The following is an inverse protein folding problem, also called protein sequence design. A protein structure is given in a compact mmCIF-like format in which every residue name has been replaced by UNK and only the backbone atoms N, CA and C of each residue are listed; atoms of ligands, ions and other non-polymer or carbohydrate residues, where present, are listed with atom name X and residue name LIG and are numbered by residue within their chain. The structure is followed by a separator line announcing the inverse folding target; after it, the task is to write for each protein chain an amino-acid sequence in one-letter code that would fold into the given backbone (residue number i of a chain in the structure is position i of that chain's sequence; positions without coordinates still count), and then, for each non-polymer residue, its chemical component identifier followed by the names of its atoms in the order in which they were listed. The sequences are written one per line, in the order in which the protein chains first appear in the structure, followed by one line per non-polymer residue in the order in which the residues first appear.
data_IF_507789832798
#
_entry.id   IF_507789832798
#
_cell.length_a   1.000
_cell.length_b   1.000
_cell.length_c   1.000
_cell.angle_alpha   90.00
_cell.angle_beta   90.00
_cell.angle_gamma   90.00
#
_symmetry.space_group_name_H-M   'P 1'
#
loop_
_entity.id
_entity.type
_entity.pdbx_description
1 polymer ?
#
# COMPACT_ATOMS: atom_id res chain seq x y z
N UNK A 1 0.58 -19.84 -4.04
CA UNK A 1 -0.62 -19.10 -3.71
C UNK A 1 -0.50 -17.75 -4.84
N UNK A 2 -1.24 -17.46 -5.20
CA UNK A 2 -0.65 -16.07 -6.55
C UNK A 2 -1.48 -15.11 -6.44
N UNK A 3 -1.25 -13.81 -6.69
CA UNK A 3 -2.43 -12.41 -6.99
C UNK A 3 -2.22 -12.66 -8.42
N UNK A 4 -3.68 -12.91 -8.91
CA UNK A 4 -3.91 -12.38 -10.48
C UNK A 4 -4.19 -10.96 -11.04
N UNK A 5 -2.99 -10.50 -11.52
CA UNK A 5 -3.32 -9.03 -12.10
C UNK A 5 -3.95 -9.09 -13.13
N UNK A 6 -4.99 -8.55 -14.15
CA UNK A 6 -5.78 -8.40 -14.82
C UNK A 6 -5.66 -7.10 -15.58
N UNK A 7 -5.04 -6.98 -16.37
CA UNK A 7 -4.60 -5.88 -17.22
C UNK A 7 -4.89 -5.69 -18.60
N UNK A 8 -5.16 -6.90 -19.22
CA UNK A 8 -5.50 -7.10 -20.79
C UNK A 8 -6.81 -6.13 -20.90
N UNK A 9 -7.16 -4.92 -21.85
CA UNK A 9 -8.49 -4.70 -21.92
C UNK A 9 -9.18 -5.71 -22.73
N UNK A 10 -10.56 -5.81 -22.34
CA UNK A 10 -11.50 -6.67 -22.87
C UNK A 10 -11.18 -8.25 -23.05
N UNK A 11 -10.42 -8.72 -21.75
CA UNK A 11 -10.53 -9.59 -21.44
C UNK A 11 -12.15 -10.00 -20.23
N UNK A 12 -12.19 -11.75 -20.34
CA UNK A 12 -12.84 -12.12 -19.42
C UNK A 12 -12.54 -13.00 -18.68
N UNK A 13 -12.64 -12.97 -17.55
CA UNK A 13 -12.32 -13.95 -16.46
C UNK A 13 -14.18 -14.38 -15.90
N UNK A 14 -13.71 -15.55 -16.36
CA UNK A 14 -14.93 -16.58 -16.37
C UNK A 14 -14.65 -17.80 -15.06
N UNK A 15 -15.36 -19.03 -14.69
CA UNK A 15 -15.08 -20.14 -13.87
C UNK A 15 -15.68 -21.28 -14.58
N UNK A 16 -14.66 -21.88 -14.67
CA UNK A 16 -14.68 -23.58 -15.31
C UNK A 16 -14.40 -24.25 -14.52
N UNK A 17 -14.98 -25.41 -13.70
CA UNK A 17 -14.99 -26.22 -12.88
C UNK A 17 -14.31 -25.25 -11.59
N UNK A 18 -13.24 -25.77 -10.91
CA UNK A 18 -12.31 -25.53 -9.64
C UNK A 18 -11.37 -24.37 -10.00
N UNK A 19 -11.62 -23.92 -11.35
CA UNK A 19 -10.90 -22.76 -11.86
C UNK A 19 -11.07 -21.84 -12.42
N UNK A 20 -10.31 -20.56 -12.23
CA UNK A 20 -10.59 -19.38 -13.23
C UNK A 20 -9.87 -19.28 -14.09
N UNK A 21 -10.83 -18.95 -15.32
CA UNK A 21 -10.61 -18.57 -16.62
C UNK A 21 -10.58 -17.72 -17.27
N UNK A 22 -8.88 -17.03 -17.62
CA UNK A 22 -9.02 -15.71 -18.40
C UNK A 22 -9.21 -16.10 -19.62
N UNK A 23 -9.87 -15.48 -20.44
CA UNK A 23 -10.19 -15.44 -22.18
C UNK A 23 -9.65 -14.36 -22.57
N UNK A 24 -8.72 -13.74 -23.40
CA UNK A 24 -8.26 -12.76 -23.75
C UNK A 24 -9.31 -12.38 -25.57
N UNK A 25 -9.15 -11.29 -25.69
CA UNK A 25 -9.40 -11.03 -26.91
C UNK A 25 -9.27 -11.62 -28.52
N UNK A 26 -8.44 -12.52 -28.47
CA UNK A 26 -7.60 -13.23 -29.76
C UNK A 26 -7.86 -14.61 -29.52
N UNK A 27 -8.91 -15.10 -28.34
CA UNK A 27 -9.12 -16.29 -28.27
C UNK A 27 -8.43 -16.85 -27.64
N UNK A 28 -7.17 -16.72 -26.96
CA UNK A 28 -6.27 -17.06 -25.89
C UNK A 28 -7.19 -17.29 -24.19
N UNK A 29 -6.69 -18.52 -24.04
CA UNK A 29 -7.41 -19.24 -22.51
C UNK A 29 -6.14 -19.42 -21.66
N UNK A 30 -6.29 -19.03 -20.39
CA UNK A 30 -5.50 -19.05 -19.33
C UNK A 30 -6.17 -19.62 -17.94
N UNK A 31 -6.29 -21.06 -17.56
CA UNK A 31 -6.67 -21.36 -16.53
C UNK A 31 -5.76 -21.19 -15.03
N UNK A 32 -6.21 -20.70 -14.09
CA UNK A 32 -5.79 -21.01 -12.65
C UNK A 32 -6.82 -21.85 -11.68
N UNK A 33 -5.80 -22.37 -10.87
CA UNK A 33 -6.60 -23.33 -9.52
C UNK A 33 -7.15 -22.06 -8.66
N UNK A 34 -8.32 -22.35 -8.28
CA UNK A 34 -8.71 -21.22 -7.28
C UNK A 34 -7.96 -21.46 -5.96
N UNK A 35 -7.91 -22.65 -5.50
CA UNK A 35 -6.71 -22.82 -4.54
C UNK A 35 -5.75 -22.46 -4.51
N UNK A 36 -5.34 -21.87 -5.82
CA UNK A 36 -3.58 -21.40 -5.78
C UNK A 36 -3.95 -20.17 -5.83
N UNK A 37 -4.80 -19.26 -5.76
CA UNK A 37 -5.19 -17.30 -5.42
C UNK A 37 -6.13 -16.96 -4.72
N UNK A 38 -4.62 -16.29 -4.05
CA UNK A 38 -4.93 -15.78 -3.35
C UNK A 38 -5.59 -14.40 -3.41
N UNK A 39 -5.53 -13.37 -4.50
CA UNK A 39 -6.12 -12.20 -4.69
C UNK A 39 -6.49 -12.01 -6.20
N UNK A 40 -7.51 -11.19 -6.49
CA UNK A 40 -7.32 -10.79 -7.90
C UNK A 40 -7.79 -8.77 -8.09
N UNK A 41 -6.21 -8.36 -9.00
CA UNK A 41 -6.56 -7.25 -8.79
C UNK A 41 -7.26 -6.91 -10.44
N UNK A 42 -7.85 -6.39 -11.15
CA UNK A 42 -8.53 -5.93 -12.37
C UNK A 42 -8.37 -4.72 -12.28
N UNK A 43 -7.49 -4.39 -13.70
CA UNK A 43 -7.58 -3.37 -14.50
C UNK A 43 -7.95 -2.64 -15.47
N UNK A 44 -9.48 -1.90 -15.22
CA UNK A 44 -9.37 -1.64 -16.45
C UNK A 44 -10.57 -2.27 -17.31
N UNK A 45 -11.00 -2.31 -18.32
CA UNK A 45 -12.10 -3.10 -19.08
C UNK A 45 -12.17 -4.38 -19.08
N UNK A 46 -11.69 -5.30 -17.74
CA UNK A 46 -11.49 -6.53 -18.19
C UNK A 46 -13.06 -6.82 -17.55
N UNK A 47 -14.08 -7.87 -17.89
CA UNK A 47 -15.08 -8.47 -17.61
C UNK A 47 -15.05 -9.95 -16.26
N UNK A 48 -15.54 -9.67 -15.50
CA UNK A 48 -15.81 -10.83 -14.44
C UNK A 48 -17.37 -11.15 -14.47
N UNK A 49 -17.12 -12.56 -14.88
CA UNK A 49 -18.57 -13.29 -14.74
C UNK A 49 -19.23 -13.42 -13.13
N UNK A 50 -20.77 -13.51 -13.49
CA UNK A 50 -20.95 -13.90 -12.20
C UNK A 50 -21.04 -15.13 -11.28
N UNK A 51 -20.56 -16.29 -12.09
CA UNK A 51 -20.41 -17.70 -11.69
C UNK A 51 -18.05 -17.60 -11.04
N UNK A 52 -17.68 -16.35 -11.77
CA UNK A 52 -16.09 -15.98 -11.07
C UNK A 52 -16.41 -15.57 -10.09
N UNK A 53 -17.00 -14.56 -9.94
CA UNK A 53 -17.27 -13.56 -8.80
C UNK A 53 -17.73 -14.15 -7.52
N UNK A 54 -18.93 -14.89 -7.97
CA UNK A 54 -19.64 -16.23 -6.78
C UNK A 54 -18.03 -16.83 -6.06
N UNK A 55 -17.64 -17.48 -7.25
CA UNK A 55 -16.10 -18.13 -6.51
C UNK A 55 -15.07 -17.17 -5.73
N UNK A 56 -14.84 -16.29 -6.22
CA UNK A 56 -13.97 -15.77 -5.40
C UNK A 56 -14.86 -14.83 -3.81
N UNK A 57 -16.30 -14.75 -4.37
CA UNK A 57 -16.93 -14.17 -2.80
C UNK A 57 -16.69 -15.54 -1.53
N UNK A 58 -17.07 -16.56 -2.30
CA UNK A 58 -17.81 -18.09 -1.37
C UNK A 58 -16.08 -18.34 -0.91
N UNK A 59 -15.10 -17.88 -1.40
CA UNK A 59 -13.62 -18.72 -0.94
C UNK A 59 -12.73 -17.14 -0.04
N UNK A 60 -13.41 -16.12 -0.25
CA UNK A 60 -13.35 -14.98 0.72
C UNK A 60 -12.02 -14.27 -0.04
N UNK A 61 -11.55 -14.69 -1.13
CA UNK A 61 -10.71 -14.31 -2.40
C UNK A 61 -10.84 -12.54 -2.63
N UNK A 62 -10.24 -11.58 -1.99
CA UNK A 62 -10.51 -10.20 -1.91
C UNK A 62 -10.12 -10.05 -3.58
N UNK A 63 -11.06 -9.39 -4.32
CA UNK A 63 -10.81 -8.75 -5.68
C UNK A 63 -10.98 -7.24 -5.79
N UNK A 64 -9.96 -6.98 -6.16
CA UNK A 64 -10.06 -5.37 -6.35
C UNK A 64 -10.12 -4.51 -7.54
N UNK A 65 -10.72 -3.55 -7.96
CA UNK A 65 -11.17 -3.01 -9.00
C UNK A 65 -10.44 -1.67 -9.20
N UNK A 66 -9.60 -1.39 -9.99
CA UNK A 66 -8.79 -0.33 -10.85
C UNK A 66 -9.17 0.42 -11.95
N UNK A 67 -8.97 1.58 -11.93
CA UNK A 67 -8.63 2.41 -12.98
C UNK A 67 -7.58 1.76 -14.25
N UNK A 68 -7.80 2.11 -15.14
CA UNK A 68 -6.52 1.61 -16.26
C UNK A 68 -5.44 2.69 -15.48
N UNK A 69 -5.59 4.15 -14.89
CA UNK A 69 -4.12 4.17 -14.53
C UNK A 69 -3.96 3.50 -13.05
N UNK A 70 -4.67 2.91 -12.86
CA UNK A 70 -4.53 2.47 -10.87
C UNK A 70 -4.72 2.82 -9.92
N UNK A 71 -5.76 4.19 -10.59
CA UNK A 71 -6.45 4.50 -9.09
C UNK A 71 -8.05 3.61 -9.09
N UNK A 72 -8.03 3.20 -7.73
CA UNK A 72 -8.61 2.52 -7.02
C UNK A 72 -10.51 3.16 -7.11
N UNK A 73 -11.39 1.92 -7.76
CA UNK A 73 -12.82 2.14 -7.76
C UNK A 73 -13.81 1.67 -6.72
N UNK A 74 -12.60 0.48 -6.68
CA UNK A 74 -13.45 -0.57 -5.54
C UNK A 74 -12.93 -2.08 -4.71
N UNK A 75 -13.61 -2.68 -3.81
CA UNK A 75 -13.35 -3.96 -3.59
C UNK A 75 -14.82 -4.54 -4.17
N UNK A 76 -14.51 -5.68 -4.20
CA UNK A 76 -15.50 -6.88 -4.22
C UNK A 76 -15.16 -8.39 -3.19
N UNK A 77 -16.05 -8.35 -1.93
CA UNK A 77 -15.46 -9.04 -1.18
C UNK A 77 -16.97 -9.59 -0.14
N UNK A 78 -16.65 -10.72 0.34
CA UNK A 78 -17.75 -11.24 1.23
C UNK A 78 -18.02 -10.53 2.28
N UNK A 79 -18.99 -11.13 3.03
CA UNK A 79 -19.46 -10.81 4.36
C UNK A 79 -18.23 -10.91 5.34
N UNK A 80 -18.47 -9.49 5.63
CA UNK A 80 -17.66 -9.43 6.99
C UNK A 80 -18.13 -9.92 8.45
N UNK A 81 -17.76 -10.82 9.06
CA UNK A 81 -18.44 -11.63 10.10
C UNK A 81 -17.79 -11.64 11.34
N UNK A 82 -18.75 -11.04 12.08
CA UNK A 82 -18.32 -11.27 13.72
C UNK A 82 -17.65 -10.22 14.62
N UNK A 83 -17.00 -9.27 14.13
CA UNK A 83 -16.06 -8.68 14.97
C UNK A 83 -16.75 -7.37 15.23
N UNK A 84 -18.24 -6.96 15.84
CA UNK A 84 -19.05 -6.10 15.97
C UNK A 84 -18.19 -5.22 16.87
N UNK A 85 -17.97 -5.90 18.43
CA UNK A 85 -17.27 -5.35 19.59
C UNK A 85 -15.94 -3.92 19.02
N UNK A 86 -15.14 -5.02 18.12
CA UNK A 86 -13.66 -3.62 17.63
C UNK A 86 -14.45 -3.35 17.14
N UNK A 87 -15.26 -3.14 15.83
CA UNK A 87 -15.78 -1.94 15.04
C UNK A 87 -16.12 -0.74 15.94
N UNK A 88 -17.33 -1.54 16.88
CA UNK A 88 -17.94 -0.49 17.75
C UNK A 88 -16.48 0.19 18.83
N UNK A 89 -15.30 -0.48 19.32
CA UNK A 89 -13.94 0.18 19.56
C UNK A 89 -13.48 0.89 18.99
N UNK A 90 -13.19 0.47 17.63
CA UNK A 90 -12.25 1.46 16.54
C UNK A 90 -13.10 2.53 16.33
N UNK A 91 -14.75 2.85 16.28
CA UNK A 91 -15.24 4.14 16.16
C UNK A 91 -15.37 5.01 17.36
N UNK A 92 -15.44 4.44 18.50
CA UNK A 92 -15.00 4.91 19.53
C UNK A 92 -13.81 5.72 19.66
N UNK A 93 -12.68 4.93 19.45
CA UNK A 93 -11.34 5.44 19.13
C UNK A 93 -11.34 6.90 18.23
N UNK A 94 -11.74 6.35 17.18
CA UNK A 94 -11.66 7.47 15.77
C UNK A 94 -12.33 8.66 16.50
N UNK A 95 -13.26 8.47 17.19
CA UNK A 95 -14.43 9.89 18.20
C UNK A 95 -13.25 10.60 19.20
N UNK A 96 -12.39 9.94 19.57
CA UNK A 96 -11.72 10.94 20.50
C UNK A 96 -10.32 11.21 20.72
N UNK A 97 -10.26 12.10 19.83
CA UNK A 97 -8.94 12.78 19.56
C UNK A 97 -7.62 12.68 20.85
N UNK A 98 -8.12 12.38 22.01
CA UNK A 98 -6.99 12.31 23.06
C UNK A 98 -6.51 10.91 23.14
N UNK A 99 -7.54 9.98 22.93
CA UNK A 99 -7.31 8.29 22.86
C UNK A 99 -6.37 8.14 21.34
N UNK A 100 -7.30 8.41 20.10
CA UNK A 100 -6.46 8.79 18.93
C UNK A 100 -4.71 9.40 18.82
N UNK A 101 -4.98 9.85 19.49
CA UNK A 101 -3.31 11.13 19.10
C UNK A 101 -2.02 10.07 19.75
N UNK A 102 -2.13 9.42 20.47
CA UNK A 102 -0.94 8.44 21.19
C UNK A 102 -0.57 7.69 19.76
N UNK A 103 -1.72 6.76 18.99
CA UNK A 103 -1.80 6.00 18.18
C UNK A 103 -1.23 6.70 16.55
N UNK A 104 -1.57 7.88 16.35
CA UNK A 104 -1.25 8.49 15.24
C UNK A 104 0.36 9.02 15.12
N UNK A 105 0.64 9.38 16.70
CA UNK A 105 2.04 9.48 16.99
C UNK A 105 3.26 8.16 16.71
N UNK A 106 2.72 7.58 17.13
CA UNK A 106 3.57 6.21 16.90
C UNK A 106 3.70 5.81 15.62
N UNK A 107 2.46 6.03 14.29
CA UNK A 107 2.19 5.67 12.83
C UNK A 107 3.25 6.91 12.26
N UNK A 108 3.38 8.00 12.79
CA UNK A 108 3.77 8.94 11.84
C UNK A 108 5.48 9.07 12.69
N UNK A 109 5.82 8.71 13.41
CA UNK A 109 7.31 8.88 14.50
C UNK A 109 7.65 7.64 13.64
N UNK A 110 6.90 6.25 13.89
CA UNK A 110 7.44 5.02 12.84
C UNK A 110 7.46 5.21 11.03
N UNK A 111 6.82 5.99 10.51
CA UNK A 111 6.93 6.78 8.77
C UNK A 111 8.12 7.62 8.81
N UNK A 112 8.73 8.41 9.74
CA UNK A 112 9.53 9.15 9.48
C UNK A 112 10.78 8.40 9.55
N UNK A 113 11.00 7.55 10.59
CA UNK A 113 12.41 6.59 11.00
C UNK A 113 12.22 5.24 9.90
N UNK A 114 11.07 5.27 9.69
CA UNK A 114 11.24 3.99 8.35
C UNK A 114 11.98 5.07 6.93
N UNK A 115 12.01 6.08 6.49
CA UNK A 115 11.91 7.04 5.85
C UNK A 115 13.07 7.24 5.94
N UNK A 116 14.07 7.54 7.31
CA UNK A 116 15.31 8.18 7.36
C UNK A 116 16.02 6.77 7.17
N UNK A 117 15.47 5.53 7.44
CA UNK A 117 16.17 4.12 7.68
C UNK A 117 16.22 3.77 6.06
N UNK A 118 15.63 4.13 4.88
CA UNK A 118 15.72 4.30 3.38
C UNK A 118 16.88 5.51 2.93
N UNK A 119 17.06 6.53 3.41
CA UNK A 119 17.89 7.15 3.18
C UNK A 119 19.62 6.87 3.50
N UNK A 120 19.54 6.07 4.95
CA UNK A 120 20.55 5.61 5.55
C UNK A 120 21.35 3.98 5.19
N UNK A 121 20.34 3.95 3.92
CA UNK A 121 20.37 2.31 3.63
C UNK A 121 21.52 2.76 2.40
N UNK A 122 21.12 4.54 1.86
CA UNK A 122 21.60 4.23 0.43
C UNK A 122 22.66 5.08 1.04
N UNK A 123 23.40 5.39 1.89
CA UNK A 123 24.49 6.72 2.66
C UNK A 123 23.68 7.92 2.36
N UNK A 124 22.73 8.46 2.29
CA UNK A 124 22.41 9.84 1.97
C UNK A 124 22.58 10.88 3.32
N UNK A 125 23.52 12.30 3.32
CA UNK A 125 23.86 12.46 4.11
C UNK A 125 22.06 13.51 4.84
N UNK A 126 20.81 13.56 3.79
CA UNK A 126 19.93 14.29 4.38
C UNK A 126 19.14 13.22 5.31
N UNK A 127 19.79 11.72 5.57
CA UNK A 127 18.79 11.16 6.73
C UNK A 127 19.49 11.62 8.00
N UNK A 128 19.93 12.80 8.34
CA UNK A 128 20.25 13.47 9.70
C UNK A 128 19.28 14.55 9.60
N UNK A 129 19.08 15.15 8.73
CA UNK A 129 17.76 16.20 8.48
C UNK A 129 16.17 15.52 9.07
N UNK A 130 16.25 14.61 9.12
CA UNK A 130 14.93 13.91 9.68
C UNK A 130 14.91 13.60 11.04
N UNK A 131 15.94 13.51 11.68
CA UNK A 131 15.75 13.22 13.08
C UNK A 131 14.98 14.96 14.39
N UNK A 132 14.93 16.03 13.62
CA UNK A 132 13.92 16.81 14.25
C UNK A 132 12.67 16.62 13.91
N UNK A 133 12.12 15.87 12.74
CA UNK A 133 10.97 15.89 12.80
C UNK A 133 10.88 14.97 13.38
N UNK A 134 11.36 13.64 13.54
CA UNK A 134 10.98 12.60 14.43
C UNK A 134 10.66 12.93 16.00
N UNK A 135 11.63 13.38 16.19
CA UNK A 135 11.77 13.98 17.66
C UNK A 135 10.66 14.89 17.81
N UNK A 136 9.79 15.76 17.29
CA UNK A 136 9.10 17.01 17.49
C UNK A 136 7.69 15.69 16.72
N UNK A 137 7.19 15.16 16.22
CA UNK A 137 6.00 13.97 16.16
C UNK A 137 6.43 13.35 16.83
N UNK A 138 7.13 12.62 17.61
CA UNK A 138 7.01 11.92 19.11
C UNK A 138 6.58 12.63 20.00
N UNK A 139 6.64 13.94 20.23
CA UNK A 139 5.88 14.55 21.49
C UNK A 139 4.67 15.42 21.06
N UNK A 140 4.04 15.48 19.38
CA UNK A 140 3.10 16.57 19.17
C UNK A 140 1.81 16.44 20.01
N UNK A 141 1.62 18.05 20.07
CA UNK A 141 0.53 18.46 21.27
C UNK A 141 -0.84 18.18 21.02
N UNK A 142 -0.91 17.92 19.54
CA UNK A 142 -1.87 17.66 18.69
C UNK A 142 -1.90 17.11 17.81
N UNK A 143 -3.12 16.72 17.17
CA UNK A 143 -3.20 16.39 15.19
C UNK A 143 -2.79 17.07 14.36
N UNK A 144 -3.18 18.45 14.45
CA UNK A 144 -2.59 19.64 13.95
C UNK A 144 -1.54 19.87 13.83
N UNK A 145 -0.20 19.78 14.96
CA UNK A 145 0.91 19.82 15.36
C UNK A 145 1.50 18.56 14.67
N UNK A 146 0.92 17.53 14.89
CA UNK A 146 1.36 16.31 14.35
C UNK A 146 1.54 16.08 12.75
N UNK A 147 0.59 16.41 12.02
CA UNK A 147 0.71 17.09 10.72
C UNK A 147 1.43 17.81 10.00
N UNK A 148 1.74 18.78 10.65
CA UNK A 148 2.57 19.58 10.53
C UNK A 148 4.44 19.20 10.88
N UNK A 149 4.56 18.37 11.01
CA UNK A 149 5.75 17.75 11.28
C UNK A 149 6.11 16.49 10.40
N UNK A 150 5.03 16.32 9.89
CA UNK A 150 4.80 15.17 9.65
C UNK A 150 5.24 15.81 7.41
N UNK A 151 4.32 16.53 7.34
CA UNK A 151 4.75 16.87 5.74
C UNK A 151 6.18 18.08 5.64
N UNK A 152 6.44 18.52 7.25
CA UNK A 152 7.82 19.16 6.67
C UNK A 152 8.95 18.14 6.50
N UNK A 153 8.56 16.77 7.49
CA UNK A 153 9.32 15.75 7.70
C UNK A 153 9.24 14.70 5.89
N UNK A 154 8.03 14.82 5.40
CA UNK A 154 7.91 14.28 4.03
C UNK A 154 8.86 15.37 3.16
N UNK A 155 8.41 16.36 3.40
CA UNK A 155 9.58 17.46 2.50
C UNK A 155 11.09 17.39 2.62
N UNK A 156 11.57 17.17 3.29
CA UNK A 156 12.75 16.70 3.77
C UNK A 156 13.19 15.47 2.76
N UNK A 157 12.53 14.14 3.22
CA UNK A 157 12.97 13.13 2.96
C UNK A 157 12.53 13.06 1.56
N UNK A 158 11.75 13.73 0.89
CA UNK A 158 11.53 14.03 -0.17
C UNK A 158 12.71 14.69 -1.54
N UNK A 159 13.12 15.24 -1.07
CA UNK A 159 14.19 16.32 -1.11
C UNK A 159 15.42 15.42 -1.43
N UNK A 160 15.77 14.34 -0.02
CA UNK A 160 16.95 13.53 -0.19
C UNK A 160 16.59 12.00 -1.41
N UNK A 161 15.36 11.97 -1.15
CA UNK A 161 14.79 10.48 -2.06
C UNK A 161 15.31 11.07 -3.41
N UNK A 162 15.05 12.23 -4.10
CA UNK A 162 15.40 12.71 -5.50
C UNK A 162 16.92 12.96 -6.09
N UNK A 163 17.71 13.33 -4.81
CA UNK A 163 19.15 13.01 -4.80
C UNK A 163 19.69 11.15 -5.29
N UNK A 164 19.16 10.52 -4.47
CA UNK A 164 18.86 9.24 -4.90
C UNK A 164 18.65 8.88 -6.15
N UNK A 165 17.95 9.55 -6.90
CA UNK A 165 17.52 9.28 -8.30
C UNK A 165 18.83 9.80 -9.32
N UNK A 166 19.99 10.82 -8.95
CA UNK A 166 21.30 11.39 -9.70
C UNK A 166 22.08 9.86 -10.53
N UNK A 167 22.04 9.88 -11.52
CA UNK A 167 22.81 8.94 -12.53
C UNK A 167 21.57 7.89 -13.44
N UNK A 168 20.58 8.36 -12.73
CA UNK A 168 19.04 7.68 -13.29
C UNK A 168 19.13 8.09 -14.46
N UNK A 169 17.72 8.21 -15.77
CA UNK A 169 17.27 8.95 -16.43
C UNK A 169 15.95 9.59 -16.26
N UNK A 170 15.43 9.46 -15.15
CA UNK A 170 14.43 10.13 -14.09
C UNK A 170 14.49 11.42 -13.48
N UNK A 171 13.91 12.59 -13.78
CA UNK A 171 13.67 13.42 -13.10
C UNK A 171 12.91 13.76 -12.06
N UNK A 172 13.11 14.16 -10.54
CA UNK A 172 12.04 13.99 -9.72
C UNK A 172 12.04 15.26 -8.54
N UNK A 173 11.23 16.76 -8.75
CA UNK A 173 11.28 17.62 -8.01
C UNK A 173 10.52 17.58 -6.80
N UNK A 174 9.91 16.35 -6.17
CA UNK A 174 9.07 15.79 -5.18
C UNK A 174 7.85 15.32 -5.19
N UNK A 175 6.94 14.73 -3.70
CA UNK A 175 6.13 14.06 -3.92
C UNK A 175 4.64 14.91 -4.79
N UNK A 176 4.21 14.93 -5.71
CA UNK A 176 2.93 15.03 -6.01
C UNK A 176 1.90 14.01 -6.50
N UNK A 177 0.74 14.04 -5.55
CA UNK A 177 -0.32 13.10 -5.70
C UNK A 177 -0.92 12.64 -6.46
N UNK A 178 -1.65 14.23 -7.61
CA UNK A 178 -2.14 13.10 -8.49
C UNK A 178 -2.62 14.68 -9.18
N UNK A 179 -2.91 14.48 -10.74
CA UNK A 179 -2.22 13.60 -11.37
C UNK A 179 -0.41 13.29 -11.00
N UNK A 180 -0.28 12.84 -11.29
CA UNK A 180 1.67 12.14 -10.98
C UNK A 180 1.99 13.32 -12.91
N UNK A 181 3.11 14.00 -12.46
CA UNK A 181 3.64 14.66 -13.58
C UNK A 181 5.18 14.28 -14.28
N UNK A 182 5.56 12.99 -13.28
CA UNK A 182 6.60 12.19 -14.01
C UNK A 182 6.36 10.83 -13.69
N UNK A 183 7.51 10.23 -14.48
CA UNK A 183 7.46 8.63 -13.77
C UNK A 183 7.90 8.58 -12.49
N UNK A 184 8.26 8.75 -11.57
CA UNK A 184 8.80 8.72 -10.57
C UNK A 184 7.67 8.88 -9.21
N UNK A 185 6.64 9.64 -9.72
CA UNK A 185 5.67 10.06 -8.93
C UNK A 185 4.54 9.48 -9.38
N UNK A 186 4.33 8.51 -10.86
CA UNK A 186 3.64 7.27 -11.28
C UNK A 186 3.92 6.05 -10.18
N UNK A 187 5.00 5.92 -10.69
CA UNK A 187 5.69 4.25 -9.51
C UNK A 187 5.06 4.49 -8.24
N UNK A 188 5.37 5.79 -7.57
CA UNK A 188 4.82 5.97 -6.14
C UNK A 188 3.57 5.55 -6.07
N UNK A 189 2.58 6.07 -6.95
CA UNK A 189 1.39 6.01 -6.63
C UNK A 189 0.59 5.10 -7.33
N UNK A 190 1.47 4.02 -8.06
CA UNK A 190 1.23 2.82 -8.57
C UNK A 190 1.26 1.79 -7.41
N UNK A 191 2.33 2.00 -6.81
CA UNK A 191 2.87 1.25 -5.59
C UNK A 191 1.95 1.15 -4.28
N UNK A 192 1.63 2.62 -4.27
CA UNK A 192 1.00 2.96 -2.98
C UNK A 192 -0.10 2.47 -2.73
N UNK A 193 -1.24 2.33 -4.46
CA UNK A 193 -2.50 1.76 -4.33
C UNK A 193 -1.86 0.11 -4.44
N UNK A 194 -1.10 -0.24 -4.68
CA UNK A 194 -0.83 -2.25 -4.20
C UNK A 194 -0.90 -2.38 -2.61
N UNK A 195 -0.47 -1.08 -2.30
CA UNK A 195 0.02 -0.95 -0.78
C UNK A 195 -1.17 -1.21 -0.19
N UNK A 196 -1.88 -0.27 -0.49
CA UNK A 196 -3.40 -0.05 0.15
C UNK A 196 -4.32 -1.04 0.09
N UNK A 197 -3.99 -1.98 -1.36
CA UNK A 197 -4.84 -2.97 -1.47
C UNK A 197 -4.28 -4.37 -0.34
N UNK A 198 -3.31 -4.16 0.35
CA UNK A 198 -2.49 -5.10 1.06
C UNK A 198 -3.15 -4.73 2.44
N UNK A 199 -3.04 -3.62 2.87
CA UNK A 199 -3.77 -3.23 4.31
C UNK A 199 -5.24 -3.38 4.27
N UNK A 200 -5.79 -3.07 3.14
CA UNK A 200 -7.30 -2.57 3.53
C UNK A 200 -7.67 -4.36 3.56
N UNK A 201 -7.09 -5.51 2.71
CA UNK A 201 -7.26 -6.58 2.86
C UNK A 201 -7.16 -7.58 4.04
N UNK A 202 -5.63 -6.71 4.93
CA UNK A 202 -5.43 -7.16 5.98
C UNK A 202 -6.50 -6.08 7.70
N UNK A 203 -7.04 -5.78 6.95
CA UNK A 203 -8.52 -4.78 8.05
C UNK A 203 -9.40 -5.72 7.68
N UNK A 204 -9.61 -5.85 6.84
CA UNK A 204 -11.29 -6.61 6.68
C UNK A 204 -11.27 -8.51 6.99
N UNK A 205 -10.18 -9.03 6.99
CA UNK A 205 -9.82 -9.85 7.89
C UNK A 205 -9.63 -9.59 8.89
N UNK A 206 -9.09 -8.59 9.74
CA UNK A 206 -9.53 -8.39 11.21
C UNK A 206 -10.63 -8.13 11.82
N UNK A 207 -11.38 -7.73 10.52
CA UNK A 207 -13.19 -7.45 10.70
C UNK A 207 -13.16 -6.03 11.31
N UNK A 208 -11.91 -5.11 10.83
CA UNK A 208 -11.69 -3.59 10.97
C UNK A 208 -12.70 -2.90 9.80
N UNK A 209 -12.94 -1.75 10.16
CA UNK A 209 -13.62 -0.95 9.21
C UNK A 209 -12.80 0.22 8.70
N UNK A 210 -11.86 0.23 7.48
CA UNK A 210 -10.49 0.65 6.72
C UNK A 210 -11.09 2.36 6.66
N UNK A 211 -12.39 2.84 6.76
CA UNK A 211 -12.50 4.28 6.78
C UNK A 211 -12.56 5.26 8.14
N UNK A 212 -12.69 3.97 9.57
CA UNK A 212 -12.22 4.44 10.62
C UNK A 212 -10.82 5.06 11.20
N UNK A 213 -9.99 5.58 10.56
CA UNK A 213 -8.99 6.62 11.04
C UNK A 213 -8.76 7.11 12.22
N UNK A 214 -7.46 7.54 12.19
CA UNK A 214 -7.23 8.04 13.76
C UNK A 214 -6.29 9.54 13.32
N UNK A 215 -5.85 9.08 12.30
CA UNK A 215 -5.04 10.19 11.74
C UNK A 215 -5.14 11.45 10.72
N UNK A 216 -5.70 10.46 9.53
CA UNK A 216 -6.00 10.86 8.24
C UNK A 216 -7.94 11.05 8.45
N UNK A 217 -8.11 12.45 8.30
CA UNK A 217 -9.53 13.18 7.97
C UNK A 217 -11.00 12.21 7.44
N UNK A 218 -11.76 12.19 8.55
CA UNK A 218 -12.63 10.30 7.49
C UNK A 218 -13.71 11.11 6.85
N UNK A 219 -13.60 12.12 6.62
CA UNK A 219 -14.85 13.15 6.13
C UNK A 219 -14.74 13.39 4.68
N UNK A 220 -13.49 12.68 3.81
CA UNK A 220 -13.39 13.10 2.33
C UNK A 220 -14.29 11.06 1.82
N UNK A 221 -14.33 10.32 2.47
CA UNK A 221 -14.93 9.19 2.29
C UNK A 221 -13.50 8.59 1.91
N UNK A 222 -12.29 9.34 2.00
CA UNK A 222 -11.19 8.18 2.16
C UNK A 222 -10.89 6.83 2.91
N UNK A 223 -10.19 5.59 2.65
CA UNK A 223 -9.96 5.04 3.43
C UNK A 223 -8.95 5.29 4.57
N UNK A 224 -9.09 5.98 5.68
CA UNK A 224 -8.50 6.77 6.70
C UNK A 224 -7.82 5.86 8.03
N UNK A 225 -8.38 4.99 7.90
CA UNK A 225 -7.47 3.54 8.69
C UNK A 225 -6.17 2.66 7.89
N UNK A 226 -6.79 2.62 6.58
CA UNK A 226 -6.30 2.27 5.91
C UNK A 226 -4.88 3.15 5.34
N UNK A 227 -4.79 4.17 5.32
CA UNK A 227 -4.13 5.15 4.75
C UNK A 227 -3.11 5.40 6.03
N UNK A 228 -3.62 5.34 7.30
CA UNK A 228 -2.92 5.54 8.37
C UNK A 228 -1.90 4.19 8.66
N UNK A 229 -2.15 2.87 8.75
CA UNK A 229 -1.83 2.18 8.68
C UNK A 229 -0.24 1.84 7.97
N UNK A 230 -0.87 2.35 6.88
CA UNK A 230 0.36 2.18 5.74
C UNK A 230 1.22 2.92 5.49
N UNK A 231 1.47 4.70 6.23
CA UNK A 231 1.90 4.73 6.61
C UNK A 231 3.56 4.38 6.87
N UNK A 232 3.92 3.66 7.70
CA UNK A 232 5.03 3.26 8.47
C UNK A 232 5.84 2.45 7.01
N UNK A 233 4.82 1.99 6.37
CA UNK A 233 4.81 1.03 5.35
C UNK A 233 5.32 1.64 4.03
N UNK A 234 5.48 2.65 3.52
CA UNK A 234 5.60 3.59 2.32
C UNK A 234 6.89 3.54 1.97
N UNK A 235 8.12 3.76 2.80
CA UNK A 235 9.45 3.34 2.37
C UNK A 235 9.66 2.69 1.99
N UNK A 236 8.41 1.00 1.73
CA UNK A 236 8.84 -0.44 1.34
C UNK A 236 8.36 0.02 -0.53
N UNK A 237 7.37 0.79 -0.49
CA UNK A 237 7.06 1.07 -1.90
C UNK A 237 8.24 2.21 -3.02
N UNK A 238 9.02 3.21 -1.93
CA UNK A 238 9.71 4.32 -2.31
C UNK A 238 10.90 3.07 -2.60
N UNK A 239 11.58 2.38 -1.83
CA UNK A 239 12.78 1.45 -2.05
C UNK A 239 12.03 0.35 -3.33
N UNK A 240 11.23 -0.04 -3.89
CA UNK A 240 11.11 -0.65 -5.05
C UNK A 240 10.53 0.56 -6.09
N UNK A 241 10.21 1.64 -5.97
CA UNK A 241 10.16 2.39 -6.96
C UNK A 241 11.73 3.11 -7.09
N UNK A 242 12.94 3.07 -6.28
CA UNK A 242 14.05 3.44 -6.63
C UNK A 242 14.75 2.81 -7.43
N UNK A 243 14.71 1.53 -6.97
CA UNK A 243 15.47 0.19 -7.59
C UNK A 243 15.03 0.14 -8.91
N UNK A 244 13.20 -0.40 -9.26
CA UNK A 244 13.04 0.07 -10.17
C UNK A 244 13.33 1.35 -11.58
N UNK A 245 13.46 2.25 -11.04
CA UNK A 245 13.86 3.52 -11.61
C UNK A 245 15.17 3.42 -11.62
N UNK A 246 16.56 3.35 -11.20
CA UNK A 246 17.51 3.29 -11.53
C UNK A 246 17.97 1.57 -11.90
N UNK A 247 17.50 0.65 -11.97
CA UNK A 247 17.66 -0.62 -13.06
C UNK A 247 16.74 -1.13 -13.99
N UNK A 248 16.01 -1.28 -13.73
CA UNK A 248 14.91 -1.79 -14.94
C UNK A 248 13.87 -1.27 -15.51
N UNK A 249 13.75 -0.22 -15.40
CA UNK A 249 12.71 0.71 -16.51
C UNK A 249 13.16 1.99 -16.75
N UNK A 250 12.98 2.46 -18.44
CA UNK A 250 13.48 3.64 -18.62
C UNK A 250 12.16 4.40 -19.25
N UNK A 251 12.71 6.07 -19.46
CA UNK A 251 11.34 6.42 -20.01
C UNK A 251 10.69 6.40 -21.10
N UNK A 252 10.94 5.60 -22.05
CA UNK A 252 9.55 4.47 -23.07
C UNK A 252 8.78 3.96 -22.12
N UNK A 253 9.40 3.70 -21.05
CA UNK A 253 8.14 2.34 -20.10
C UNK A 253 6.92 3.54 -20.14
N UNK A 254 7.20 4.46 -19.50
CA UNK A 254 5.99 6.04 -19.79
C UNK A 254 5.17 6.36 -20.86
N UNK A 255 3.85 7.03 -20.21
CA UNK A 255 3.36 7.44 -21.23
C UNK A 255 3.11 8.80 -20.65
N UNK A 256 2.35 9.85 -21.12
CA UNK A 256 1.86 11.43 -20.73
C UNK A 256 0.90 11.44 -21.71
N UNK A 257 -0.20 12.31 -21.30
CA UNK A 257 -1.13 12.70 -21.69
C UNK A 257 -0.80 14.08 -22.03
N UNK A 258 -1.51 15.22 -22.54
CA UNK A 258 -1.59 16.13 -23.14
C UNK A 258 -1.57 17.53 -21.62
N UNK A 259 -2.33 17.07 -20.96
CA UNK A 259 -2.62 17.66 -19.73
C UNK A 259 -1.30 17.51 -18.67
N UNK A 260 -0.58 16.56 -19.08
CA UNK A 260 1.00 16.38 -18.61
C UNK A 260 0.96 14.99 -17.21
N UNK A 261 -0.41 14.37 -17.26
CA UNK A 261 -0.54 13.23 -16.26
C UNK A 261 1.03 12.57 -17.07
N UNK A 262 1.44 11.34 -16.16
CA UNK A 262 2.33 10.21 -16.27
C UNK A 262 1.88 9.41 -15.92
N UNK A 263 2.01 8.17 -16.64
CA UNK A 263 1.65 6.46 -16.03
C UNK A 263 2.58 6.05 -16.64
N UNK A 264 2.66 4.50 -16.03
CA UNK A 264 3.56 3.43 -16.75
C UNK A 264 2.73 2.85 -17.86
N UNK A 265 2.98 3.06 -19.04
CA UNK A 265 2.47 2.31 -20.38
C UNK A 265 1.91 0.96 -19.95
N UNK A 266 0.99 0.74 -21.17
CA UNK A 266 0.15 -0.38 -21.77
C UNK A 266 1.64 -1.65 -21.85
N UNK A 267 1.60 -3.00 -20.96
CA UNK A 267 2.14 -3.73 -21.08
C UNK A 267 3.72 -3.39 -19.89
N UNK A 268 4.02 -2.51 -19.55
CA UNK A 268 5.28 -1.98 -18.96
C UNK A 268 4.66 -2.58 -17.46
N UNK A 269 3.80 -2.34 -16.92
CA UNK A 269 3.17 -2.82 -15.80
C UNK A 269 3.68 -3.94 -15.01
N UNK A 270 3.36 -4.93 -15.91
CA UNK A 270 3.94 -6.44 -15.46
C UNK A 270 5.46 -5.87 -14.79
N UNK A 271 6.29 -5.54 -14.89
CA UNK A 271 7.40 -5.39 -14.47
C UNK A 271 7.33 -4.61 -12.91
N UNK A 272 6.68 -3.83 -12.79
CA UNK A 272 6.01 -3.41 -11.65
C UNK A 272 5.69 -4.78 -10.95
N UNK A 273 4.50 -5.34 -11.22
CA UNK A 273 3.57 -5.95 -10.29
C UNK A 273 4.53 -7.15 -10.40
N UNK A 274 5.45 -8.14 -11.18
CA UNK A 274 6.49 -9.16 -10.85
C UNK A 274 7.58 -8.72 -9.47
N UNK A 275 7.98 -7.05 -9.97
CA UNK A 275 9.01 -6.38 -8.76
C UNK A 275 7.97 -6.70 -7.26
N UNK A 276 6.83 -6.03 -7.45
CA UNK A 276 5.88 -6.36 -5.90
C UNK A 276 5.56 -7.49 -5.30
N UNK A 277 5.46 -8.80 -6.05
CA UNK A 277 4.97 -9.67 -5.61
C UNK A 277 6.64 -10.42 -5.77
N UNK A 278 7.77 -10.52 -5.68
CA UNK A 278 8.90 -10.46 -5.29
C UNK A 278 9.38 -9.95 -3.89
N UNK A 279 9.20 -8.38 -4.01
CA UNK A 279 8.73 -7.65 -2.38
C UNK A 279 8.00 -8.36 -1.68
N UNK A 280 6.71 -8.65 -1.88
CA UNK A 280 6.04 -9.30 -0.97
C UNK A 280 6.33 -10.68 -0.60
N UNK A 281 6.81 -11.33 -1.22
CA UNK A 281 7.10 -12.83 -0.58
C UNK A 281 8.94 -12.72 0.04
N UNK A 282 9.53 -11.67 -0.44
CA UNK A 282 10.79 -11.72 0.69
C UNK A 282 10.88 -11.73 1.86
N UNK A 283 11.25 -12.83 2.10
CA UNK A 283 11.14 -13.15 4.05
C UNK A 283 12.30 -12.47 4.37
N UNK A 284 12.03 -11.79 5.62
CA UNK A 284 12.78 -10.79 6.68
C UNK A 284 12.60 -11.30 8.07
N UNK A 285 13.85 -11.57 8.58
CA UNK A 285 13.90 -11.76 9.98
C UNK A 285 13.05 -10.38 11.13
N UNK A 286 12.02 -11.13 11.54
CA UNK A 286 11.14 -10.32 12.33
C UNK A 286 11.09 -11.30 13.63
N UNK A 287 11.26 -10.52 14.90
CA UNK A 287 11.10 -11.65 16.34
C UNK A 287 12.01 -12.70 16.51
N UNK A 288 12.72 -12.63 15.71
CA UNK A 288 13.62 -14.14 15.43
C UNK A 288 12.98 -15.15 14.57
N UNK A 289 11.57 -14.92 14.07
CA UNK A 289 11.53 -15.79 12.46
C UNK A 289 11.74 -14.94 10.80
N UNK A 290 11.71 -15.94 10.36
CA UNK A 290 11.30 -15.17 8.99
C UNK A 290 9.93 -15.44 8.13
N UNK A 291 9.38 -14.10 7.97
CA UNK A 291 8.40 -14.08 7.44
C UNK A 291 8.53 -13.23 6.77
N UNK A 292 7.29 -13.14 5.39
CA UNK A 292 7.40 -12.39 4.07
C UNK A 292 6.54 -11.15 4.56
N UNK A 293 7.14 -10.47 3.81
CA UNK A 293 6.61 -8.77 3.67
C UNK A 293 5.09 -8.54 3.88
N UNK A 294 4.01 -9.18 3.24
CA UNK A 294 3.01 -9.68 3.32
C UNK A 294 2.14 -10.06 4.33
N UNK A 295 3.08 -10.70 5.10
CA UNK A 295 2.64 -11.64 6.35
C UNK A 295 2.70 -10.37 7.61
N UNK A 296 4.10 -9.73 7.70
CA UNK A 296 4.55 -8.40 8.46
C UNK A 296 3.14 -7.31 7.93
N UNK A 297 2.93 -7.40 6.59
CA UNK A 297 1.79 -6.22 6.54
C UNK A 297 0.25 -6.37 7.22
N UNK A 298 0.12 -7.69 7.47
CA UNK A 298 -0.97 -8.00 7.93
C UNK A 298 -0.57 -8.33 9.96
N UNK A 299 0.35 -8.71 10.45
CA UNK A 299 1.13 -8.75 11.26
C UNK A 299 0.70 -6.82 11.73
N UNK A 300 1.14 -6.05 11.21
CA UNK A 300 0.87 -4.57 11.65
C UNK A 300 -0.42 -4.40 12.20
N UNK A 301 -1.58 -4.65 10.82
CA UNK A 301 -3.11 -4.55 11.16
C UNK A 301 -3.79 -5.14 12.32
N UNK A 302 -2.73 -6.43 13.07
CA UNK A 302 -3.14 -7.16 13.81
C UNK A 302 -2.90 -6.95 15.42
N UNK A 303 -1.79 -5.53 15.04
CA UNK A 303 -1.57 -4.88 16.39
C UNK A 303 -2.33 -4.39 16.85
N UNK A 304 -3.11 -3.23 15.59
CA UNK A 304 -4.23 -2.36 16.07
C UNK A 304 -5.50 -3.31 16.66
N UNK A 305 -5.41 -4.31 15.89
CA UNK A 305 -7.14 -5.07 16.63
C UNK A 305 -6.38 -5.50 18.02
N UNK A 306 -5.46 -5.99 18.12
CA UNK A 306 -4.60 -6.22 19.67
C UNK A 306 -4.95 -5.18 19.97
N UNK A 307 -4.82 -4.07 20.32
CA UNK A 307 -4.84 -3.24 21.02
C UNK A 307 -6.12 -2.24 20.88
N UNK A 308 -7.10 -2.78 20.20
CA UNK A 308 -8.73 -2.60 20.63
C UNK A 308 -9.18 -3.22 21.30
N UNK A 309 -9.15 -4.73 21.19
CA UNK A 309 -9.46 -5.57 22.23
C UNK A 309 -8.75 -5.47 23.14
N UNK A 310 -7.85 -5.10 23.89
CA UNK A 310 -6.93 -5.01 25.18
C UNK A 310 -6.12 -3.53 24.89
N UNK A 311 -7.19 -1.78 25.45
CA UNK A 311 -5.63 -1.26 25.41
C UNK A 311 -4.58 -1.15 26.30
N UNK A 312 -4.78 -2.35 27.08
CA UNK A 312 -3.14 -1.96 27.84
C UNK A 312 -2.06 -2.46 27.38
N UNK A 313 -2.53 -3.12 25.55
CA UNK A 313 -1.33 -3.67 25.11
C UNK A 313 -1.05 -2.31 24.11
N UNK A 314 0.29 -1.67 24.06
CA UNK A 314 0.66 -0.39 23.31
C UNK A 314 0.63 -1.18 21.77
N UNK A 315 0.39 -0.12 21.39
CA UNK A 315 0.43 -0.37 19.58
C UNK A 315 1.41 0.26 18.96
N UNK A 316 2.20 -1.10 18.82
CA UNK A 316 3.41 -0.66 18.05
C UNK A 316 3.73 -0.95 16.90
N UNK A 317 3.38 0.09 15.40
CA UNK A 317 4.27 0.23 14.21
C UNK A 317 5.21 -0.34 13.85
N UNK A 318 5.37 -1.16 12.80
CA UNK A 318 6.74 -1.38 12.35
C UNK A 318 7.47 -0.70 12.15
N UNK A 319 8.82 -1.00 12.54
CA UNK A 319 10.05 -0.36 12.61
C UNK A 319 10.89 -1.32 11.47
N UNK A 320 11.43 -0.94 10.07
CA UNK A 320 11.61 -1.68 8.77
C UNK A 320 13.16 -1.46 9.27
N UNK A 321 13.64 -1.05 10.21
CA UNK A 321 15.21 -1.07 10.83
C UNK A 321 15.48 -2.10 11.79
N UNK A 322 14.26 -2.78 12.28
CA UNK A 322 14.16 -4.04 12.99
C UNK A 322 14.16 -5.48 12.36
N UNK A 323 13.99 -5.48 10.74
CA UNK A 323 13.78 -6.40 10.30
C UNK A 323 15.27 -6.46 9.59
N UNK A 324 15.65 -7.86 10.15
CA UNK A 324 16.99 -8.32 9.70
C UNK A 324 17.12 -9.20 8.17
N UNK A 325 18.03 -9.38 7.07
CA UNK A 325 18.07 -10.22 6.69
C UNK A 325 18.05 -11.52 6.54
#
# INVERSE_FOLDING_TARGET
MCTLYLDQPGARLGREGWQLVLKDREGGERGFPLEQVDRVLVYGRVQLTADALNALLERGIPTTLLSRSGWLHGHVQGECGGQVRRRARQYALMADEAAALPIARALITAKLRNQRWLLRLHESPAAAGLGPFIAAAHTAASAASLRGFEGSGARAYFAGFGELLQGSPFTFVGRHHHPAPDPVNALLSLGYTLLLGEVRSALHGYGLDPFAGVFHASDGGQPSCALDLMEPLRPLVDRLALRLARHELELADFQQDAEGACWLGDGRRGKLYAAWETLMQEPVLWQGEHHPYRQIIHRQVGELARHLDDPAQEFQPLALSALGR
#
